data_IF_182022178216
#
_entry.id   IF_182022178216
#
_cell.length_a   1.000
_cell.length_b   1.000
_cell.length_c   1.000
_cell.angle_alpha   90.00
_cell.angle_beta   90.00
_cell.angle_gamma   90.00
#
_symmetry.space_group_name_H-M   'P 1'
#
loop_
_entity.id
_entity.type
_entity.pdbx_description
1 polymer ?
#
# COMPACT_ATOMS: atom_id res chain seq x y z
N UNK A 1 -13.46 -14.24 8.94
CA UNK A 1 -12.40 -13.00 7.52
C UNK A 1 -12.29 -14.03 6.35
N UNK A 2 -11.74 -15.04 6.28
CA UNK A 2 -11.68 -16.05 5.22
C UNK A 2 -13.12 -16.42 4.20
N UNK A 3 -14.75 -16.45 4.94
CA UNK A 3 -15.94 -16.45 4.25
C UNK A 3 -16.40 -15.63 3.72
N UNK A 4 -16.11 -14.51 4.42
CA UNK A 4 -16.35 -13.23 3.86
C UNK A 4 -15.30 -12.71 2.14
N UNK A 5 -14.43 -12.86 2.82
CA UNK A 5 -13.33 -12.47 1.77
C UNK A 5 -13.57 -13.16 0.61
N UNK A 6 -13.86 -14.72 0.61
CA UNK A 6 -14.22 -15.37 -0.66
C UNK A 6 -15.54 -15.10 -1.09
N UNK A 7 -16.45 -14.61 -0.36
CA UNK A 7 -17.77 -14.04 -0.82
C UNK A 7 -17.70 -12.88 -1.40
N UNK A 8 -17.02 -12.39 -0.78
CA UNK A 8 -16.72 -10.44 -2.10
C UNK A 8 -15.80 -10.78 -3.16
N UNK A 9 -14.90 -11.62 -3.34
CA UNK A 9 -14.18 -12.10 -4.57
C UNK A 9 -15.13 -12.58 -5.01
N UNK A 10 -16.06 -13.91 -5.29
CA UNK A 10 -16.91 -14.42 -5.93
C UNK A 10 -17.78 -13.44 -7.38
N UNK A 11 -18.19 -12.72 -6.00
CA UNK A 11 -19.14 -11.76 -6.60
C UNK A 11 -18.38 -11.37 -7.41
N UNK A 12 -17.27 -10.59 -7.45
CA UNK A 12 -16.39 -9.84 -8.44
C UNK A 12 -15.59 -10.61 -9.75
N UNK A 13 -16.33 -11.65 -9.85
CA UNK A 13 -15.45 -13.03 -10.48
C UNK A 13 -14.87 -13.66 -10.13
N UNK A 14 -13.61 -13.85 -9.43
CA UNK A 14 -12.53 -14.50 -8.51
C UNK A 14 -13.01 -16.05 -8.25
N UNK A 15 -12.21 -17.23 -9.43
CA UNK A 15 -12.61 -18.54 -8.69
C UNK A 15 -11.46 -19.00 -7.83
N UNK A 16 -11.87 -18.53 -6.56
CA UNK A 16 -10.66 -19.03 -5.25
C UNK A 16 -11.38 -20.63 -5.34
N UNK A 17 -10.14 -21.11 -5.54
CA UNK A 17 -10.51 -22.85 -4.97
C UNK A 17 -10.98 -23.29 -4.25
N UNK A 18 -10.27 -24.26 -3.76
CA UNK A 18 -10.60 -25.19 -2.43
C UNK A 18 -10.50 -24.43 -0.83
N UNK A 19 -11.41 -24.61 0.01
CA UNK A 19 -11.40 -23.48 1.26
C UNK A 19 -9.91 -23.82 2.03
N UNK A 20 -8.79 -23.67 2.24
CA UNK A 20 -7.52 -24.48 2.21
C UNK A 20 -6.81 -23.47 1.31
N UNK A 21 -6.81 -23.28 0.07
CA UNK A 21 -5.98 -22.91 -1.18
C UNK A 21 -6.76 -21.39 -1.71
N UNK A 22 -5.89 -21.11 -1.85
CA UNK A 22 -5.92 -19.94 -2.90
C UNK A 22 -5.33 -20.72 -4.53
N UNK A 23 -6.48 -20.75 -5.27
CA UNK A 23 -6.19 -21.31 -6.57
C UNK A 23 -5.43 -20.23 -7.22
N UNK A 24 -5.33 -19.04 -7.27
CA UNK A 24 -5.19 -17.47 -7.75
C UNK A 24 -3.63 -17.69 -7.86
N UNK A 25 -2.62 -17.76 -8.90
CA UNK A 25 -1.74 -17.24 -8.84
C UNK A 25 -1.37 -15.99 -7.92
N UNK A 26 -0.65 -15.69 -7.24
CA UNK A 26 -0.22 -14.98 -6.17
C UNK A 26 0.88 -13.61 -6.76
N UNK A 27 0.69 -13.74 -8.17
CA UNK A 27 1.71 -12.53 -8.74
C UNK A 27 1.30 -11.30 -7.93
N UNK A 28 2.07 -10.17 -8.32
CA UNK A 28 1.81 -8.53 -7.60
C UNK A 28 1.06 -7.92 -8.73
N UNK A 29 0.59 -8.51 -9.77
CA UNK A 29 -1.00 -8.13 -10.20
C UNK A 29 -1.96 -8.25 -10.09
N UNK A 30 -2.28 -9.71 -9.64
CA UNK A 30 -3.60 -10.41 -9.11
C UNK A 30 -3.32 -9.65 -7.45
N UNK A 31 -2.58 -9.84 -6.86
CA UNK A 31 -2.74 -9.30 -5.04
C UNK A 31 -3.21 -7.80 -5.45
N UNK A 32 -2.41 -7.11 -6.30
CA UNK A 32 -3.37 -5.62 -6.57
C UNK A 32 -4.63 -5.31 -7.19
N UNK A 33 -4.78 -6.67 -7.95
CA UNK A 33 -6.04 -6.35 -8.29
C UNK A 33 -7.27 -6.81 -7.59
N UNK A 34 -7.12 -8.12 -6.85
CA UNK A 34 -7.20 -8.79 -5.41
C UNK A 34 -8.12 -7.67 -4.09
N UNK A 35 -6.66 -7.17 -3.92
CA UNK A 35 -7.11 -6.02 -3.43
C UNK A 35 -7.84 -4.93 -3.38
N UNK A 36 -7.73 -4.28 -4.60
CA UNK A 36 -8.99 -3.04 -4.76
C UNK A 36 -10.34 -3.90 -5.37
N UNK A 37 -10.18 -5.19 -5.53
CA UNK A 37 -11.50 -5.77 -5.78
C UNK A 37 -12.10 -5.79 -4.29
N UNK A 38 -11.95 -6.34 -3.46
CA UNK A 38 -12.06 -6.90 -2.09
C UNK A 38 -12.83 -5.14 -1.19
N UNK A 39 -11.41 -4.50 -1.90
CA UNK A 39 -12.09 -3.22 -0.86
C UNK A 39 -13.15 -2.49 -1.49
N UNK A 40 -12.90 -2.62 -2.60
CA UNK A 40 -14.20 -1.62 -3.39
C UNK A 40 -15.78 -2.34 -3.08
N UNK A 41 -15.46 -4.01 -2.92
CA UNK A 41 -16.85 -4.94 -2.94
C UNK A 41 -17.25 -4.78 -1.02
N UNK A 42 -16.38 -4.02 -0.50
CA UNK A 42 -16.59 -4.67 0.88
C UNK A 42 -16.90 -3.36 1.94
N UNK A 43 -16.13 -2.36 1.27
CA UNK A 43 -15.72 -1.41 1.80
C UNK A 43 -14.99 -1.62 3.48
N UNK A 44 -14.54 -2.39 3.10
CA UNK A 44 -13.61 -3.21 4.34
C UNK A 44 -12.17 -3.26 4.36
N UNK A 45 -11.50 -1.86 4.57
CA UNK A 45 -9.64 -2.22 5.02
C UNK A 45 -9.26 -3.25 5.46
N UNK A 46 -10.08 -3.37 6.93
CA UNK A 46 -9.76 -4.80 7.25
C UNK A 46 -9.41 -6.20 7.01
N UNK A 47 -10.33 -6.07 6.01
CA UNK A 47 -10.48 -7.79 4.84
C UNK A 47 -9.62 -7.25 4.30
N UNK A 48 -9.41 -6.15 3.72
CA UNK A 48 -8.12 -6.35 2.59
C UNK A 48 -7.27 -6.53 2.95
N UNK A 49 -6.46 -6.11 4.37
CA UNK A 49 -5.41 -6.10 5.30
C UNK A 49 -5.01 -7.72 5.51
N UNK A 50 -6.64 -8.29 6.03
CA UNK A 50 -6.42 -9.43 6.20
C UNK A 50 -5.90 -10.25 4.97
N UNK A 51 -6.44 -10.26 3.94
CA UNK A 51 -5.86 -10.95 2.65
C UNK A 51 -4.43 -10.64 1.89
N UNK A 52 -4.28 -9.14 2.55
CA UNK A 52 -2.90 -9.10 2.59
C UNK A 52 -1.81 -9.70 3.14
N UNK A 53 -2.21 -10.10 4.30
CA UNK A 53 -1.27 -10.82 4.98
C UNK A 53 -1.48 -12.27 4.94
N UNK A 54 -2.70 -13.14 4.35
CA UNK A 54 -3.05 -14.26 3.62
C UNK A 54 -2.18 -14.60 2.67
N UNK A 55 -2.25 -13.70 1.63
CA UNK A 55 -1.24 -14.24 0.46
C UNK A 55 0.34 -14.07 0.45
N UNK A 56 0.73 -13.12 1.50
CA UNK A 56 2.23 -13.44 1.74
C UNK A 56 2.61 -14.71 2.36
N UNK A 57 1.57 -15.04 3.14
CA UNK A 57 1.76 -16.32 3.78
C UNK A 57 1.50 -17.59 2.91
N UNK A 58 1.15 -17.58 1.93
CA UNK A 58 0.72 -18.87 0.71
C UNK A 58 2.00 -18.75 0.05
N UNK A 59 2.35 -17.22 -0.64
CA UNK A 59 3.65 -17.18 -1.42
C UNK A 59 4.83 -17.18 -0.70
N UNK A 60 4.92 -16.90 0.64
CA UNK A 60 6.62 -16.81 1.28
C UNK A 60 6.99 -15.92 1.20
N UNK A 61 6.70 -15.16 -0.24
CA UNK A 61 7.51 -13.93 -0.13
C UNK A 61 6.97 -12.98 0.11
N UNK A 62 7.68 -11.47 0.27
CA UNK A 62 7.46 -10.40 0.51
C UNK A 62 6.69 -10.14 -0.56
N UNK A 63 5.59 -9.24 -0.77
CA UNK A 63 4.72 -8.38 -1.24
C UNK A 63 5.92 -7.56 -2.31
N UNK A 64 5.84 -7.24 -3.48
CA UNK A 64 6.05 -5.59 -4.31
C UNK A 64 5.77 -4.19 -4.02
N UNK A 65 6.49 -3.40 -4.32
CA UNK A 65 5.98 -2.13 -3.91
C UNK A 65 4.41 -1.65 -4.49
N UNK A 66 4.26 -1.91 -5.64
CA UNK A 66 2.84 -1.74 -5.81
C UNK A 66 1.55 -2.52 -4.91
N UNK A 67 1.93 -3.57 -4.96
CA UNK A 67 0.89 -4.61 -3.55
C UNK A 67 0.95 -3.75 -2.26
N UNK A 68 2.30 -3.66 -1.79
CA UNK A 68 2.21 -2.41 -0.65
C UNK A 68 1.84 -1.28 -0.81
N UNK A 69 1.82 -0.78 -1.57
CA UNK A 69 1.59 0.78 -1.91
C UNK A 69 0.24 1.02 -2.38
N UNK A 70 -0.82 -0.28 -2.88
CA UNK A 70 -2.34 -0.34 -2.79
C UNK A 70 -3.09 -0.68 -1.37
N UNK A 71 -1.67 -1.51 -0.40
CA UNK A 71 -2.57 -1.56 0.31
C UNK A 71 -2.33 -0.71 1.56
N UNK A 72 -1.34 0.50 1.67
CA UNK A 72 -0.90 1.51 1.99
C UNK A 72 -2.05 2.37 1.49
N UNK A 73 -2.67 2.62 0.32
CA UNK A 73 -4.02 3.78 0.29
C UNK A 73 -5.51 2.76 0.70
N UNK A 74 -5.35 1.78 0.73
CA UNK A 74 -6.61 1.02 1.13
C UNK A 74 -6.42 1.70 2.87
N UNK A 75 -5.29 1.17 3.42
CA UNK A 75 -5.54 1.76 4.88
C UNK A 75 -5.78 2.82 4.91
N UNK A 76 -4.92 3.85 4.19
CA UNK A 76 -5.46 5.43 4.87
C UNK A 76 -6.74 5.38 4.34
N UNK A 77 -7.41 4.96 3.13
CA UNK A 77 -9.06 5.12 2.96
C UNK A 77 -10.16 4.70 4.15
N UNK A 78 -9.61 3.48 5.03
CA UNK A 78 -9.95 2.78 5.85
C UNK A 78 -9.77 3.23 6.97
N UNK A 79 -9.04 4.28 7.18
CA UNK A 79 -8.94 4.95 8.71
C UNK A 79 -7.88 4.29 9.23
N UNK A 80 -7.36 3.24 8.41
CA UNK A 80 -6.08 2.35 9.45
C UNK A 80 -4.90 3.15 9.30
N UNK A 81 -4.31 3.96 9.14
CA UNK A 81 -3.32 5.06 8.74
C UNK A 81 -2.01 4.44 10.34
N UNK A 82 -2.30 3.37 11.28
CA UNK A 82 -1.63 2.84 12.20
C UNK A 82 -0.84 1.26 11.35
N UNK A 83 -1.83 1.17 10.10
CA UNK A 83 -1.07 0.24 9.54
C UNK A 83 -0.54 0.84 8.46
N UNK A 84 -1.07 1.74 7.54
CA UNK A 84 -0.51 2.53 6.42
C UNK A 84 1.43 3.07 6.80
N UNK A 85 1.37 3.49 8.65
CA UNK A 85 2.82 3.69 8.78
C UNK A 85 3.64 2.72 8.68
N UNK A 86 2.40 1.27 9.56
CA UNK A 86 3.53 0.28 9.62
C UNK A 86 4.28 -0.36 8.46
N UNK A 87 3.53 -0.49 7.49
CA UNK A 87 3.63 -0.93 5.94
C UNK A 87 4.70 -0.08 5.45
N UNK A 88 4.77 1.46 5.22
CA UNK A 88 5.93 2.04 5.01
C UNK A 88 7.30 2.31 5.29
N UNK A 89 7.04 2.15 7.31
CA UNK A 89 8.21 1.41 7.96
C UNK A 89 8.77 0.31 7.28
N UNK A 90 8.05 -0.51 7.55
CA UNK A 90 8.52 -1.85 6.70
C UNK A 90 9.04 -1.97 5.42
N UNK A 91 9.00 -1.12 4.48
CA UNK A 91 9.89 -0.83 3.34
C UNK A 91 10.39 -0.15 3.23
N UNK A 92 10.56 1.17 3.96
CA UNK A 92 12.02 2.05 4.44
C UNK A 92 12.94 1.72 5.01
N UNK A 93 12.56 0.28 5.81
CA UNK A 93 13.67 -0.21 7.19
C UNK A 93 15.14 -0.59 6.78
N UNK A 94 15.38 -0.47 5.47
CA UNK A 94 16.49 -1.36 4.69
C UNK A 94 17.28 -0.33 3.91
N UNK A 95 16.74 0.53 3.33
CA UNK A 95 16.89 1.75 2.78
C UNK A 95 17.42 2.34 3.68
N UNK A 96 19.29 2.35 2.64
CA UNK A 96 20.32 3.41 2.94
C UNK A 96 20.32 4.63 2.34
N UNK A 97 20.90 5.52 2.71
CA UNK A 97 21.27 7.05 1.78
C UNK A 97 21.62 6.66 0.40
N UNK A 98 22.29 5.46 0.25
CA UNK A 98 23.24 5.98 -0.98
C UNK A 98 21.81 5.17 -2.04
N UNK A 99 21.30 4.01 -1.42
CA UNK A 99 19.91 3.29 -2.26
C UNK A 99 18.93 4.38 -2.69
N UNK A 100 18.83 5.26 -1.29
CA UNK A 100 18.04 6.07 -1.33
C UNK A 100 17.06 6.87 -2.39
N UNK A 101 18.00 7.16 -3.91
CA UNK A 101 17.25 8.22 -4.54
C UNK A 101 16.10 7.04 -5.71
N UNK A 102 16.90 5.89 -6.09
CA UNK A 102 16.34 5.11 -6.83
C UNK A 102 15.29 4.25 -6.02
N UNK A 103 14.97 3.92 -5.03
CA UNK A 103 13.97 3.55 -4.10
C UNK A 103 12.63 4.62 -4.16
N UNK A 104 13.06 5.71 -3.56
CA UNK A 104 12.70 7.04 -3.52
C UNK A 104 11.39 7.01 -5.06
N UNK A 105 12.04 6.98 -6.07
CA UNK A 105 11.25 6.72 -7.46
C UNK A 105 10.65 5.57 -7.28
N UNK A 106 11.13 4.78 -7.26
CA UNK A 106 10.38 3.55 -7.16
C UNK A 106 8.99 3.78 -6.20
N UNK A 107 9.21 4.05 -4.94
CA UNK A 107 7.78 4.06 -4.20
C UNK A 107 6.96 5.19 -4.87
N UNK A 108 7.37 6.35 -5.43
CA UNK A 108 6.67 7.45 -5.47
C UNK A 108 6.14 7.33 -6.64
N UNK A 109 6.76 6.59 -7.84
CA UNK A 109 6.03 5.92 -8.64
C UNK A 109 4.76 5.28 -8.82
N UNK A 110 5.15 4.14 -7.63
CA UNK A 110 4.33 3.15 -7.60
C UNK A 110 3.21 3.34 -6.90
N UNK A 111 3.07 4.32 -5.19
CA UNK A 111 2.01 5.11 -4.75
C UNK A 111 1.11 6.16 -5.34
N UNK A 112 1.62 6.62 -7.05
CA UNK A 112 0.75 7.59 -8.00
C UNK A 112 0.09 6.47 -8.79
N UNK A 113 0.85 5.45 -9.10
CA UNK A 113 0.05 4.64 -10.39
C UNK A 113 -1.19 3.87 -9.44
N UNK A 114 -0.76 3.86 -7.82
CA UNK A 114 -1.85 2.61 -7.04
C UNK A 114 -3.22 3.66 -6.59
N UNK A 115 -2.98 5.36 -6.38
CA UNK A 115 -3.66 6.10 -6.07
C UNK A 115 -5.07 6.38 -6.93
N UNK A 116 -5.93 6.20 -5.86
CA UNK A 116 -7.28 6.35 -6.65
C UNK A 116 -7.57 7.94 -6.16
N UNK A 117 -7.13 8.50 -5.41
CA UNK A 117 -8.02 9.53 -4.66
C UNK A 117 -6.22 10.24 -4.19
N UNK A 118 -6.65 11.78 -4.70
CA UNK A 118 -5.86 12.94 -4.37
C UNK A 118 -5.19 13.02 -2.78
N UNK A 119 -6.83 13.16 -1.78
CA UNK A 119 -6.80 13.54 -0.51
C UNK A 119 -5.78 12.55 -0.29
N UNK A 120 -5.77 11.16 -0.34
CA UNK A 120 -5.61 9.62 0.16
C UNK A 120 -3.82 10.00 -0.26
N UNK A 121 -3.56 10.21 -1.21
CA UNK A 121 -2.05 10.28 -1.81
C UNK A 121 -1.26 11.63 -1.01
N UNK A 122 -1.89 12.97 -1.02
CA UNK A 122 -1.84 13.62 -0.41
C UNK A 122 -1.01 13.04 1.92
N UNK A 123 -2.25 12.48 1.92
CA UNK A 123 -1.88 11.86 3.52
C UNK A 123 -1.09 10.38 3.38
N UNK A 124 -0.46 9.89 2.63
CA UNK A 124 0.66 9.20 2.58
C UNK A 124 1.40 9.95 2.40
N UNK A 125 1.89 10.97 1.21
CA UNK A 125 2.84 11.59 0.95
C UNK A 125 3.17 12.46 2.32
N UNK A 126 2.10 12.80 3.30
CA UNK A 126 2.85 13.58 4.76
C UNK A 126 3.21 12.70 5.34
N UNK A 127 2.84 11.39 5.69
CA UNK A 127 3.07 10.20 6.74
C UNK A 127 4.80 9.85 5.73
N UNK A 128 5.29 10.26 4.44
CA UNK A 128 6.13 9.69 3.74
C UNK A 128 7.25 10.69 4.33
N UNK A 129 6.98 12.00 4.21
CA UNK A 129 7.93 13.05 4.46
C UNK A 129 8.39 12.96 6.12
N UNK A 130 7.07 12.29 7.15
CA UNK A 130 7.47 12.81 8.06
C UNK A 130 8.61 11.57 8.55
N UNK A 131 8.16 10.41 8.26
CA UNK A 131 9.15 9.28 7.59
C UNK A 131 10.31 9.12 7.55
N UNK A 132 10.49 10.20 6.34
CA UNK A 132 11.75 11.09 5.98
C UNK A 132 12.51 11.43 7.29
N UNK A 133 12.01 12.47 7.24
CA UNK A 133 12.72 13.39 8.25
C UNK A 133 13.01 12.45 9.77
N UNK A 134 11.74 11.96 10.65
CA UNK A 134 12.47 11.07 11.53
C UNK A 134 13.77 10.36 11.90
N UNK A 135 13.86 9.57 9.90
CA UNK A 135 15.25 8.87 9.77
C UNK A 135 15.98 9.81 9.43
N UNK A 136 16.19 10.85 9.84
CA UNK A 136 17.38 12.12 9.18
C UNK A 136 17.72 12.28 7.75
N UNK A 137 17.11 11.37 6.75
CA UNK A 137 16.91 12.00 5.47
C UNK A 137 16.37 12.67 5.00
N UNK A 138 17.00 13.84 5.25
CA UNK A 138 16.48 15.24 4.98
C UNK A 138 16.31 15.65 3.49
N UNK A 139 17.27 15.56 2.16
CA UNK A 139 17.05 15.47 1.09
C UNK A 139 15.92 14.74 0.44
N UNK A 140 15.56 13.38 0.71
CA UNK A 140 14.61 12.78 0.38
C UNK A 140 13.00 13.15 1.04
N UNK A 141 13.10 13.60 2.41
CA UNK A 141 11.82 14.46 2.55
C UNK A 141 11.80 15.87 1.63
N UNK A 142 12.81 16.53 1.33
CA UNK A 142 12.81 18.02 0.54
C UNK A 142 12.31 17.64 -0.88
N UNK A 143 13.18 16.51 -1.24
CA UNK A 143 12.63 15.64 -2.71
C UNK A 143 10.82 15.72 -2.76
N UNK A 144 10.18 15.23 -1.85
CA UNK A 144 9.14 14.41 -1.92
C UNK A 144 8.44 15.56 -1.55
N UNK A 145 8.67 16.71 -0.88
CA UNK A 145 7.64 18.35 -0.59
C UNK A 145 7.69 18.68 -1.98
N UNK A 146 8.78 18.78 -2.79
CA UNK A 146 8.99 19.28 -3.46
C UNK A 146 8.28 18.71 -5.13
N UNK A 147 8.13 17.56 -5.10
CA UNK A 147 7.08 16.61 -5.68
C UNK A 147 5.48 17.07 -5.49
N UNK A 148 5.67 17.23 -4.27
CA UNK A 148 4.00 17.32 -3.64
C UNK A 148 3.99 18.09 -4.51
N UNK A 149 4.32 19.46 -4.06
CA UNK A 149 4.01 21.01 -4.37
C UNK A 149 4.07 21.17 -6.00
N UNK A 150 4.48 20.26 -7.02
CA UNK A 150 4.24 19.88 -8.77
C UNK A 150 2.67 18.99 -8.66
N UNK A 151 2.51 18.12 -7.63
CA UNK A 151 0.92 17.66 -7.39
C UNK A 151 -0.39 19.06 -7.03
N UNK A 152 0.48 20.20 -6.46
CA UNK A 152 -0.51 21.28 -6.18
C UNK A 152 -1.26 20.36 -4.37
N UNK A 153 -0.15 19.77 -3.92
CA UNK A 153 -0.06 18.97 -2.38
C UNK A 153 0.50 19.66 -1.68
N UNK A 154 0.41 19.53 -0.49
CA UNK A 154 1.02 20.14 0.66
C UNK A 154 1.35 19.29 1.77
N UNK A 155 2.08 18.86 2.82
CA UNK A 155 2.39 18.28 3.45
C UNK A 155 1.50 18.69 4.56
N UNK A 156 0.70 17.52 5.17
CA UNK A 156 -0.05 17.60 6.24
C UNK A 156 0.34 17.51 8.06
N UNK A 157 0.45 17.92 8.92
CA UNK A 157 0.69 17.34 10.08
C UNK A 157 0.14 16.72 10.97
N UNK A 158 -0.98 16.41 10.24
CA UNK A 158 -2.36 15.25 10.44
C UNK A 158 -1.90 13.76 10.56
N UNK A 159 -0.93 13.37 10.31
CA UNK A 159 -0.39 11.86 10.11
C UNK A 159 0.01 11.59 11.44
#
# INVERSE_FOLDING_TARGET
MMKWMRASLSRRGWILGSPNSLEVELCECNVVALLNDLFEGSSDAALAFYFFRLSQRYSGLKHGVRAVSTMVHIAVSGNMNHIAVNLLRSVLRDVDEYSAGEWHQLLSDALRETSNSRRVLETVYSMLVKRYVDKGMIKMAISLVDDMRNLGMYPTIRV
#
